data_IF_818014832229
#
_entry.id   IF_818014832229
#
_cell.length_a   1.000
_cell.length_b   1.000
_cell.length_c   1.000
_cell.angle_alpha   90.00
_cell.angle_beta   90.00
_cell.angle_gamma   90.00
#
_symmetry.space_group_name_H-M   'P 1'
#
loop_
_entity.id
_entity.type
_entity.pdbx_description
1 polymer ?
#
# COMPACT_ATOMS: atom_id res chain seq x y z
N UNK A 1 29.40 21.19 7.38
CA UNK A 1 28.40 20.61 6.43
C UNK A 1 26.93 19.94 6.82
N UNK A 2 25.86 19.93 7.19
CA UNK A 2 25.46 19.43 7.96
C UNK A 2 24.58 18.56 7.04
N UNK A 3 24.70 17.14 7.37
CA UNK A 3 24.16 15.66 6.85
C UNK A 3 22.96 16.40 6.18
N UNK A 4 22.53 16.36 5.81
CA UNK A 4 20.80 16.25 4.93
C UNK A 4 20.71 14.75 5.34
N UNK A 5 19.50 14.52 5.90
CA UNK A 5 18.80 13.34 5.86
C UNK A 5 18.10 12.49 5.07
N UNK A 6 18.60 11.86 4.29
CA UNK A 6 17.47 10.96 3.36
C UNK A 6 16.19 11.36 3.21
N UNK A 7 15.19 11.31 4.52
CA UNK A 7 14.22 11.89 5.20
C UNK A 7 13.62 13.32 4.83
N UNK A 8 14.68 14.53 4.94
CA UNK A 8 14.86 15.27 4.24
C UNK A 8 14.69 15.91 3.09
N UNK A 9 15.57 15.30 1.75
CA UNK A 9 15.42 15.01 0.83
C UNK A 9 14.03 14.54 0.19
N UNK A 10 13.49 13.60 0.65
CA UNK A 10 12.20 13.30 -0.25
C UNK A 10 11.30 14.07 -0.02
N UNK A 11 11.16 14.87 1.53
CA UNK A 11 10.62 16.29 1.61
C UNK A 11 10.63 17.05 0.33
N UNK A 12 11.86 17.56 0.34
CA UNK A 12 12.00 18.62 -0.39
C UNK A 12 12.24 18.29 -2.41
N UNK A 13 12.13 17.16 -2.67
CA UNK A 13 12.32 16.67 -4.27
C UNK A 13 10.97 16.26 -4.51
N UNK A 14 10.06 15.78 -3.15
CA UNK A 14 8.17 15.18 -3.99
C UNK A 14 8.63 14.26 -4.28
N UNK A 15 9.85 13.15 -4.88
CA UNK A 15 9.65 11.96 -5.76
C UNK A 15 9.09 10.87 -4.55
N UNK A 16 7.84 11.13 -4.31
CA UNK A 16 6.86 10.10 -3.79
C UNK A 16 7.08 8.57 -4.59
N UNK A 17 8.03 7.90 -5.08
CA UNK A 17 7.93 6.46 -5.98
C UNK A 17 8.44 5.43 -5.13
N UNK A 18 8.86 6.11 -3.94
CA UNK A 18 9.17 4.83 -3.29
C UNK A 18 8.68 4.91 -1.95
N UNK A 19 7.36 3.72 -2.02
CA UNK A 19 6.72 3.32 -0.97
C UNK A 19 7.58 2.21 -0.30
N UNK A 20 7.17 1.99 0.85
CA UNK A 20 7.59 0.79 1.80
C UNK A 20 7.48 -0.54 1.32
N UNK A 21 6.06 -0.70 0.65
CA UNK A 21 5.71 -1.64 0.50
C UNK A 21 4.48 -1.46 -0.53
N UNK A 22 4.66 -2.98 -1.70
CA UNK A 22 4.05 -3.01 -2.66
C UNK A 22 2.57 -4.15 -2.74
N UNK A 23 1.51 -3.26 -3.01
CA UNK A 23 0.25 -4.29 -3.52
C UNK A 23 -0.20 -4.77 -4.78
N UNK A 24 0.32 -5.79 -5.36
CA UNK A 24 0.63 -5.37 -6.83
C UNK A 24 -1.25 -6.60 -7.31
N UNK A 25 -1.87 -5.62 -7.86
CA UNK A 25 -3.42 -6.65 -8.40
C UNK A 25 -3.67 -6.79 -10.12
N UNK A 26 -2.21 -6.86 -10.13
CA UNK A 26 -1.93 -7.45 -12.27
C UNK A 26 -2.51 -8.34 -12.43
N UNK A 27 -3.46 -8.07 -13.31
CA UNK A 27 -3.83 -9.39 -13.78
C UNK A 27 -5.00 -9.88 -13.17
N UNK A 28 -5.15 -9.13 -11.97
CA UNK A 28 -6.85 -9.82 -11.17
C UNK A 28 -8.10 -9.29 -11.59
N UNK A 29 -9.30 -9.73 -11.45
CA UNK A 29 -10.59 -9.05 -11.59
C UNK A 29 -10.86 -8.44 -9.96
N UNK A 30 -11.61 -7.73 -10.20
CA UNK A 30 -12.24 -6.39 -9.29
C UNK A 30 -12.75 -7.04 -7.99
N UNK A 31 -13.33 -8.69 -7.53
CA UNK A 31 -13.74 -9.16 -6.68
C UNK A 31 -12.35 -9.50 -5.62
N UNK A 32 -11.13 -10.32 -6.47
CA UNK A 32 -10.32 -10.43 -6.43
C UNK A 32 -9.06 -9.09 -5.87
N UNK A 33 -9.07 -7.81 -6.30
CA UNK A 33 -8.17 -6.43 -6.05
C UNK A 33 -8.85 -6.23 -4.68
N UNK A 34 -10.01 -6.39 -5.19
CA UNK A 34 -10.90 -5.72 -3.69
C UNK A 34 -10.82 -6.81 -2.55
N UNK A 35 -10.85 -7.75 -2.16
CA UNK A 35 -10.52 -8.61 -1.09
C UNK A 35 -8.99 -8.15 -0.71
N UNK A 36 -8.24 -7.97 -1.67
CA UNK A 36 -7.10 -7.83 -1.34
C UNK A 36 -6.65 -6.64 -0.41
N UNK A 37 -7.50 -5.53 -1.22
CA UNK A 37 -7.30 -3.95 -0.52
C UNK A 37 -7.89 -4.18 0.94
N UNK A 38 -8.90 -4.82 0.80
CA UNK A 38 -9.75 -5.13 2.24
C UNK A 38 -8.78 -5.29 3.50
N UNK A 39 -8.18 -6.60 3.10
CA UNK A 39 -7.45 -7.02 3.74
C UNK A 39 -6.28 -6.34 4.20
N UNK A 40 -5.45 -6.04 3.30
CA UNK A 40 -4.49 -4.87 3.08
C UNK A 40 -4.89 -3.68 4.61
N UNK A 41 -6.16 -3.21 4.29
CA UNK A 41 -6.84 -2.29 5.15
C UNK A 41 -6.69 -2.40 6.47
N UNK A 42 -7.67 -3.70 6.54
CA UNK A 42 -7.77 -4.34 7.45
C UNK A 42 -6.71 -4.36 8.87
N UNK A 43 -5.42 -4.93 8.02
CA UNK A 43 -3.89 -5.28 8.20
C UNK A 43 -3.38 -3.99 9.04
N UNK A 44 -3.56 -2.63 8.09
CA UNK A 44 -2.86 -1.80 8.83
C UNK A 44 -3.20 -1.04 10.02
N UNK A 45 -4.71 -1.57 10.51
CA UNK A 45 -4.98 -1.21 12.15
C UNK A 45 -4.29 -1.28 12.86
N UNK A 46 -3.29 -2.27 12.59
CA UNK A 46 -2.76 -3.45 14.27
C UNK A 46 -1.37 -3.40 13.76
N UNK A 47 -0.90 -2.63 12.66
CA UNK A 47 0.47 -2.11 12.30
C UNK A 47 0.52 -0.94 12.46
N UNK A 48 1.96 -0.30 12.50
CA UNK A 48 2.40 1.08 12.53
C UNK A 48 2.34 1.67 10.85
N UNK A 49 2.14 3.25 11.21
CA UNK A 49 1.79 3.98 9.73
C UNK A 49 3.28 3.26 9.03
N UNK A 50 2.48 3.18 7.65
CA UNK A 50 2.92 2.68 6.54
C UNK A 50 2.68 3.23 4.71
N UNK A 51 3.46 3.59 4.36
CA UNK A 51 3.73 3.58 2.78
C UNK A 51 3.25 2.40 1.73
N UNK A 52 2.17 2.83 1.09
CA UNK A 52 1.80 1.29 0.10
C UNK A 52 1.84 1.94 -1.21
N UNK A 53 2.54 1.07 -2.59
CA UNK A 53 2.13 1.85 -3.41
C UNK A 53 0.95 0.55 -4.02
N UNK A 54 -0.01 0.43 -4.83
CA UNK A 54 -1.10 -0.13 -5.34
C UNK A 54 -0.58 -0.28 -6.89
N UNK A 55 -0.47 -1.53 -7.13
CA UNK A 55 -0.27 -1.68 -9.13
C UNK A 55 -1.43 -2.51 -9.41
N UNK A 56 -1.65 -1.57 -10.49
CA UNK A 56 -2.71 -1.90 -11.32
C UNK A 56 -2.43 -2.28 -13.03
N UNK A 57 -3.33 -3.39 -13.94
CA UNK A 57 -3.36 -3.28 -15.12
C UNK A 57 -3.43 -1.41 -16.08
N UNK A 58 -2.12 -1.27 -16.62
CA UNK A 58 -2.52 0.13 -17.50
C UNK A 58 -3.49 -0.28 -18.29
N UNK A 59 -3.90 0.85 -18.47
CA UNK A 59 -5.11 1.42 -19.63
C UNK A 59 -4.08 1.06 -20.93
N UNK A 60 -4.85 -0.13 -21.61
CA UNK A 60 -4.42 -0.25 -23.47
C UNK A 60 -5.27 0.07 -23.72
N UNK A 61 -5.02 0.45 -25.10
CA UNK A 61 -6.16 0.93 -26.07
C UNK A 61 -7.13 -0.69 -26.83
N UNK A 62 -6.63 -1.73 -26.08
CA UNK A 62 -7.52 -3.19 -26.19
C UNK A 62 -7.86 -3.56 -24.75
N UNK A 63 -7.21 -2.54 -23.65
CA UNK A 63 -7.81 -2.98 -22.28
C UNK A 63 -9.52 -2.55 -22.16
N UNK A 64 -10.40 -3.19 -21.83
CA UNK A 64 -11.45 -3.06 -21.45
C UNK A 64 -11.68 -2.05 -19.84
N UNK A 65 -12.54 -2.21 -19.05
CA UNK A 65 -12.54 -1.59 -18.05
C UNK A 65 -11.55 -1.53 -17.04
N UNK A 66 -10.67 -0.64 -16.90
CA UNK A 66 -9.77 -0.88 -15.57
C UNK A 66 -9.55 -0.98 -14.34
N UNK A 67 -9.28 -1.10 -13.36
CA UNK A 67 -9.35 -1.08 -12.08
C UNK A 67 -9.05 -0.02 -11.24
N UNK A 68 -8.83 0.74 -12.34
CA UNK A 68 -8.53 2.36 -11.72
C UNK A 68 -9.96 3.23 -10.61
N UNK A 69 -11.22 2.72 -11.85
CA UNK A 69 -11.75 3.37 -11.33
C UNK A 69 -12.74 3.14 -9.67
N UNK A 70 -12.34 1.52 -9.55
CA UNK A 70 -13.45 0.84 -8.58
C UNK A 70 -12.20 0.81 -7.23
N UNK A 71 -10.89 1.16 -7.82
CA UNK A 71 -10.18 1.26 -6.83
C UNK A 71 -9.93 2.19 -6.44
N UNK A 72 -9.61 3.25 -7.18
CA UNK A 72 -10.16 4.96 -6.55
C UNK A 72 -10.82 5.25 -5.70
N UNK A 73 -12.07 4.45 -5.76
CA UNK A 73 -13.36 4.57 -5.14
C UNK A 73 -13.46 4.05 -3.79
N UNK A 74 -12.94 2.78 -3.52
CA UNK A 74 -12.80 2.18 -2.61
C UNK A 74 -11.98 2.69 -1.72
N UNK A 75 -10.35 3.50 -2.04
CA UNK A 75 -9.17 4.30 -1.49
C UNK A 75 -9.87 5.83 -0.72
N UNK A 76 -10.98 6.45 -1.32
CA UNK A 76 -11.59 7.36 -0.92
C UNK A 76 -12.15 7.33 0.39
N UNK A 77 -13.32 6.44 0.14
CA UNK A 77 -14.10 5.67 1.22
C UNK A 77 -13.08 5.04 2.13
N UNK A 78 -12.30 5.06 2.02
CA UNK A 78 -11.14 4.19 3.47
C UNK A 78 -9.99 5.42 3.78
N UNK A 79 -10.41 6.65 3.43
CA UNK A 79 -9.79 8.12 4.02
C UNK A 79 -10.98 8.73 4.54
N UNK A 80 -12.56 8.31 4.04
CA UNK A 80 -13.23 8.71 4.79
C UNK A 80 -13.51 8.20 6.08
N UNK A 81 -13.00 6.64 5.95
CA UNK A 81 -13.57 6.23 7.35
C UNK A 81 -12.21 5.95 8.44
N UNK A 82 -10.91 7.11 8.15
CA UNK A 82 -9.71 7.15 8.46
C UNK A 82 -8.74 6.26 8.80
N UNK A 83 -8.64 5.10 7.74
CA UNK A 83 -7.55 3.92 7.47
C UNK A 83 -6.37 4.69 6.86
N UNK A 84 -6.96 5.57 5.85
CA UNK A 84 -6.05 6.26 5.11
C UNK A 84 -5.77 7.31 5.36
N UNK A 85 -4.65 7.85 5.22
CA UNK A 85 -4.17 9.46 5.55
C UNK A 85 -4.41 10.31 4.15
N UNK A 86 -3.87 9.74 3.44
CA UNK A 86 -3.65 9.90 1.77
C UNK A 86 -3.66 9.15 0.90
N UNK A 87 -3.95 9.27 -0.45
CA UNK A 87 -3.75 8.68 -1.78
C UNK A 87 -3.58 9.52 -2.81
N UNK A 88 -2.82 9.21 -4.20
CA UNK A 88 -2.80 9.74 -5.04
C UNK A 88 -2.42 8.84 -6.28
N UNK A 89 -3.04 9.04 -7.51
CA UNK A 89 -2.49 8.41 -8.81
C UNK A 89 -0.94 8.50 -9.05
N UNK A 90 -0.14 6.96 -8.90
CA UNK A 90 0.92 6.95 -9.83
C UNK A 90 1.62 8.25 -11.34
N UNK A 91 2.33 8.60 -11.24
CA UNK A 91 2.68 9.42 -12.27
C UNK A 91 2.95 8.62 -14.11
N UNK A 92 3.01 9.36 -14.94
CA UNK A 92 2.43 8.78 -16.08
C UNK A 92 3.46 7.78 -16.34
N UNK A 93 2.82 6.38 -16.47
CA UNK A 93 3.94 4.81 -17.18
C UNK A 93 3.69 3.76 -15.85
N UNK A 94 3.20 3.81 -14.83
CA UNK A 94 2.77 3.71 -13.65
C UNK A 94 1.47 3.42 -13.40
N UNK A 95 0.58 2.38 -13.20
CA UNK A 95 -0.81 2.54 -13.07
C UNK A 95 -0.98 1.47 -11.69
N UNK A 96 -1.69 2.68 -11.08
CA UNK A 96 -1.91 2.42 -9.77
C UNK A 96 -2.10 3.32 -8.75
N UNK A 97 -1.79 3.42 -7.87
CA UNK A 97 -2.06 4.44 -6.28
C UNK A 97 -0.46 4.51 -5.58
N UNK A 98 -0.30 6.00 -4.66
CA UNK A 98 0.40 5.59 -4.01
C UNK A 98 -0.41 5.70 -2.49
N UNK A 99 -0.38 4.81 -1.36
CA UNK A 99 -1.31 5.28 -0.92
C UNK A 99 -0.47 5.14 1.06
N UNK A 100 -1.44 6.33 2.06
CA UNK A 100 -0.25 6.55 3.09
C UNK A 100 -1.75 5.93 4.15
N UNK A 101 -0.77 4.39 4.40
CA UNK A 101 -1.84 4.43 5.76
C UNK A 101 -1.64 4.70 6.96
N UNK A 102 -2.48 5.41 8.12
CA UNK A 102 -2.28 5.75 9.03
C UNK A 102 -1.95 4.67 10.40
N UNK A 103 -2.27 3.63 10.08
CA UNK A 103 -1.79 2.40 11.27
C UNK A 103 -2.39 2.60 12.49
N UNK A 104 -1.51 1.97 13.45
CA UNK A 104 -1.60 2.78 14.75
C UNK A 104 -0.02 2.74 14.99
N UNK A 105 -0.34 4.15 15.71
CA UNK A 105 1.14 4.48 16.04
C UNK A 105 1.72 3.87 17.50
N UNK A 106 0.40 3.09 18.16
CA UNK A 106 1.35 1.94 19.25
C UNK A 106 1.59 1.15 19.21
N UNK A 107 1.23 0.20 17.78
CA UNK A 107 1.82 -0.38 17.39
C UNK A 107 3.31 -0.41 17.36
N UNK A 108 3.70 -1.43 17.98
CA UNK A 108 5.28 -1.98 18.32
C UNK A 108 5.97 -2.73 16.89
N UNK A 109 7.11 -2.72 15.47
CA UNK A 109 6.94 -3.12 14.81
C UNK A 109 7.70 -4.40 15.32
N UNK A 110 6.96 -5.93 15.38
CA UNK A 110 7.67 -6.79 16.11
C UNK A 110 6.34 -7.45 16.56
N UNK A 111 5.53 -8.44 15.96
CA UNK A 111 6.26 -9.88 16.30
C UNK A 111 5.54 -10.84 15.40
N UNK A 112 7.23 -10.82 14.42
CA UNK A 112 6.92 -11.82 13.67
C UNK A 112 7.40 -13.26 14.18
N UNK A 113 6.59 -14.17 14.92
CA UNK A 113 7.14 -14.70 16.40
C UNK A 113 7.12 -16.10 15.04
N UNK A 114 8.32 -16.14 14.83
CA UNK A 114 9.61 -17.15 13.59
C UNK A 114 8.72 -18.65 14.75
N UNK A 115 8.41 -19.68 14.12
CA UNK A 115 7.95 -20.86 14.46
C UNK A 115 9.19 -21.47 14.53
N UNK A 116 9.45 -22.14 15.43
CA UNK A 116 10.09 -23.09 15.71
C UNK A 116 9.28 -24.26 16.04
N UNK A 117 9.18 -25.47 15.19
CA UNK A 117 8.95 -26.67 15.17
C UNK A 117 9.84 -27.75 15.82
N UNK A 118 9.81 -27.56 17.50
CA UNK A 118 10.83 -28.56 17.88
C UNK A 118 9.58 -29.85 18.52
N UNK A 119 9.57 -30.61 17.37
CA UNK A 119 8.83 -32.21 17.84
C UNK A 119 10.01 -32.85 18.63
N UNK A 120 10.24 -33.37 19.56
CA UNK A 120 11.56 -33.83 20.05
C UNK A 120 11.35 -35.54 19.41
N UNK A 121 12.43 -35.80 18.78
CA UNK A 121 12.74 -37.42 18.56
C UNK A 121 12.17 -38.06 19.65
N UNK A 122 12.15 -39.78 19.49
CA UNK A 122 11.83 -40.43 20.34
C UNK A 122 12.27 -41.13 21.87
#
# INVERSE_FOLDING_TARGET
MPFLKNEDLRRITGIHDSAEYELDLQGLDWPHAEASIERMLERSRFRPPRDVVIRIDPATATSGETLFQPVGRQLVDAIKAKTVARCRPLPEGNAGFWVELIGNPNAVEGDESEGDGEAPPP
#
